data_IF_379879567191
#
_entry.id   IF_379879567191
#
_cell.length_a   1.000
_cell.length_b   1.000
_cell.length_c   1.000
_cell.angle_alpha   90.00
_cell.angle_beta   90.00
_cell.angle_gamma   90.00
#
_symmetry.space_group_name_H-M   'P 1'
#
loop_
_entity.id
_entity.type
_entity.pdbx_description
1 polymer ?
#
# COMPACT_ATOMS: atom_id res chain seq x y z
N UNK A 1 -21.79 -26.27 44.66
CA UNK A 1 -20.88 -26.92 43.19
C UNK A 1 -21.88 -26.18 41.98
N UNK A 2 -22.31 -25.02 41.69
CA UNK A 2 -23.29 -24.40 40.63
C UNK A 2 -22.81 -22.91 39.87
N UNK A 3 -21.33 -22.43 40.76
CA UNK A 3 -21.17 -21.38 40.41
C UNK A 3 -19.98 -21.39 39.47
N UNK A 4 -18.99 -22.90 39.92
CA UNK A 4 -17.72 -23.05 38.82
C UNK A 4 -18.14 -23.54 37.34
N UNK A 5 -19.51 -23.92 37.51
CA UNK A 5 -19.34 -24.57 35.93
C UNK A 5 -20.13 -23.22 34.88
N UNK A 6 -20.33 -22.06 35.63
CA UNK A 6 -20.82 -20.52 34.65
C UNK A 6 -19.16 -20.02 34.17
N UNK A 7 -18.33 -20.39 34.49
CA UNK A 7 -16.93 -19.34 34.34
C UNK A 7 -16.51 -19.99 33.22
N UNK A 8 -16.74 -22.03 32.91
CA UNK A 8 -15.99 -22.28 32.15
C UNK A 8 -16.55 -22.28 30.11
N UNK A 9 -17.62 -21.26 30.27
CA UNK A 9 -18.38 -21.21 29.34
C UNK A 9 -17.80 -19.73 28.21
N UNK A 10 -17.26 -18.84 29.30
CA UNK A 10 -16.97 -17.59 28.38
C UNK A 10 -15.61 -18.14 27.20
N UNK A 11 -14.64 -19.33 27.95
CA UNK A 11 -13.43 -19.13 26.92
C UNK A 11 -13.81 -19.88 25.40
N UNK A 12 -14.68 -20.01 25.14
CA UNK A 12 -15.09 -20.67 23.72
C UNK A 12 -15.19 -19.51 22.55
N UNK A 13 -14.57 -19.13 21.53
CA UNK A 13 -14.87 -18.22 20.20
C UNK A 13 -14.21 -16.62 20.88
N UNK A 14 -12.56 -16.78 20.70
CA UNK A 14 -11.80 -15.23 19.49
C UNK A 14 -11.16 -16.57 18.40
N UNK A 15 -11.96 -17.04 17.28
CA UNK A 15 -11.47 -17.52 16.25
C UNK A 15 -11.55 -16.25 15.41
N UNK A 16 -10.10 -15.73 15.55
CA UNK A 16 -10.23 -14.24 14.58
C UNK A 16 -10.19 -14.97 12.88
N UNK A 17 -10.71 -14.82 12.60
CA UNK A 17 -10.88 -15.17 11.51
C UNK A 17 -10.08 -13.95 10.02
N UNK A 18 -8.57 -14.22 10.34
CA UNK A 18 -8.23 -13.27 9.51
C UNK A 18 -8.18 -13.36 8.11
N UNK A 19 -9.29 -12.23 7.56
CA UNK A 19 -8.94 -12.19 6.21
C UNK A 19 -7.95 -12.11 5.37
N UNK A 20 -7.52 -12.67 4.55
CA UNK A 20 -6.83 -12.53 3.68
C UNK A 20 -6.70 -11.24 3.17
N UNK A 21 -5.97 -10.23 3.64
CA UNK A 21 -6.24 -8.67 2.86
C UNK A 21 -5.74 -8.93 1.60
N UNK A 22 -5.87 -9.46 0.48
CA UNK A 22 -5.65 -9.61 -0.80
C UNK A 22 -6.52 -8.84 -1.54
N UNK A 23 -6.56 -7.82 -2.30
CA UNK A 23 -7.23 -7.42 -3.70
C UNK A 23 -6.24 -7.13 -4.97
N UNK A 24 -6.62 -6.63 -5.74
CA UNK A 24 -6.55 -6.88 -7.23
C UNK A 24 -6.90 -5.04 -7.47
N UNK A 25 -5.99 -4.58 -8.09
CA UNK A 25 -6.09 -3.15 -8.03
C UNK A 25 -5.79 -2.46 -9.85
N UNK A 26 -6.66 -2.35 -10.43
CA UNK A 26 -6.53 -1.98 -11.35
C UNK A 26 -6.80 -0.53 -11.64
N UNK A 27 -5.56 0.32 -12.26
CA UNK A 27 -4.94 1.39 -12.52
C UNK A 27 -5.60 2.11 -13.87
N UNK A 28 -5.95 3.26 -14.11
CA UNK A 28 -6.40 3.51 -15.90
C UNK A 28 -5.51 4.66 -16.14
N UNK A 29 -5.43 4.90 -17.60
CA UNK A 29 -4.63 5.72 -18.37
C UNK A 29 -4.86 6.93 -17.44
N UNK A 30 -6.21 7.48 -17.09
CA UNK A 30 -6.50 8.86 -16.73
C UNK A 30 -6.08 8.92 -15.57
N UNK A 31 -5.58 7.80 -14.52
CA UNK A 31 -4.78 8.00 -12.98
C UNK A 31 -5.86 7.63 -12.18
N UNK A 32 -7.32 7.60 -12.30
CA UNK A 32 -7.96 6.50 -11.47
C UNK A 32 -7.53 5.14 -11.57
N UNK A 33 -7.83 4.34 -10.21
CA UNK A 33 -8.26 3.35 -10.07
C UNK A 33 -9.22 2.41 -9.78
N UNK A 34 -9.44 1.36 -9.68
CA UNK A 34 -10.72 0.30 -8.81
C UNK A 34 -10.43 -0.89 -8.66
N UNK A 35 -10.32 -0.64 -7.04
CA UNK A 35 -10.21 -2.53 -6.50
C UNK A 35 -11.31 -2.94 -6.70
N UNK A 36 -10.73 -4.25 -6.09
CA UNK A 36 -11.47 -5.68 -5.65
C UNK A 36 -10.61 -6.54 -4.63
N UNK A 37 -11.82 -6.41 -3.56
CA UNK A 37 -10.88 -7.50 -1.79
C UNK A 37 -11.06 -9.06 -2.78
N UNK A 38 -10.04 -9.48 -2.85
CA UNK A 38 -9.84 -11.17 -3.43
C UNK A 38 -9.96 -11.68 -2.11
N UNK A 39 -11.28 -12.80 -2.23
CA UNK A 39 -10.98 -14.09 -1.26
C UNK A 39 -10.37 -15.13 -1.75
N UNK A 40 -9.80 -15.38 -3.72
CA UNK A 40 -9.10 -16.64 -4.33
C UNK A 40 -8.42 -15.31 -5.33
N UNK A 41 -7.65 -16.29 -5.74
CA UNK A 41 -7.32 -15.49 -6.93
C UNK A 41 -7.97 -15.47 -7.77
N UNK A 42 -8.20 -14.14 -8.45
CA UNK A 42 -8.85 -13.66 -9.39
C UNK A 42 -8.32 -14.54 -11.11
N UNK A 43 -9.13 -14.66 -12.07
CA UNK A 43 -9.41 -14.84 -13.12
C UNK A 43 -9.49 -13.88 -14.35
N UNK A 44 -8.33 -13.42 -15.00
CA UNK A 44 -8.26 -12.12 -15.85
C UNK A 44 -7.79 -12.49 -17.04
N UNK A 45 -8.80 -12.47 -18.00
CA UNK A 45 -8.83 -12.46 -19.36
C UNK A 45 -8.44 -10.90 -20.72
N UNK A 46 -7.36 -11.05 -21.27
CA UNK A 46 -7.12 -9.91 -22.35
C UNK A 46 -7.50 -10.86 -23.56
N UNK A 47 -9.10 -10.30 -23.88
CA UNK A 47 -9.58 -10.80 -25.67
C UNK A 47 -10.40 -9.79 -26.02
N UNK A 48 -10.51 -9.40 -27.24
CA UNK A 48 -11.30 -8.52 -28.08
C UNK A 48 -11.72 -6.93 -27.55
N UNK A 49 -9.96 -6.71 -27.27
CA UNK A 49 -9.88 -5.35 -26.96
C UNK A 49 -10.33 -5.11 -25.70
N UNK A 50 -10.39 -5.99 -24.62
CA UNK A 50 -11.75 -6.30 -23.26
C UNK A 50 -10.47 -6.58 -22.43
N UNK A 51 -10.29 -5.92 -21.38
CA UNK A 51 -9.89 -7.19 -19.41
C UNK A 51 -11.07 -7.63 -19.14
N UNK A 52 -11.33 -8.57 -18.82
CA UNK A 52 -12.49 -9.23 -17.88
C UNK A 52 -11.92 -10.06 -16.63
N UNK A 53 -12.40 -9.24 -15.56
CA UNK A 53 -11.84 -9.69 -14.30
C UNK A 53 -12.75 -10.56 -13.71
N UNK A 54 -12.70 -11.30 -12.77
CA UNK A 54 -13.90 -12.47 -12.24
C UNK A 54 -12.90 -12.53 -10.73
N UNK A 55 -13.03 -12.03 -9.83
CA UNK A 55 -12.87 -12.04 -8.71
C UNK A 55 -14.01 -11.84 -7.74
N UNK A 56 -13.88 -13.53 -7.41
CA UNK A 56 -14.79 -13.78 -6.23
C UNK A 56 -16.46 -14.19 -7.41
N UNK A 57 -17.12 -13.95 -7.08
CA UNK A 57 -18.99 -13.54 -7.56
C UNK A 57 -18.96 -12.10 -8.58
N UNK A 58 -17.93 -11.46 -8.09
CA UNK A 58 -17.68 -10.05 -9.37
C UNK A 58 -17.07 -10.44 -10.39
N UNK A 59 -17.93 -9.92 -11.61
CA UNK A 59 -17.55 -9.97 -12.85
C UNK A 59 -16.82 -8.44 -13.39
N UNK A 60 -16.35 -7.87 -13.85
CA UNK A 60 -15.92 -6.51 -14.29
C UNK A 60 -15.39 -6.78 -15.70
N UNK A 61 -15.58 -5.98 -16.17
CA UNK A 61 -15.43 -5.67 -17.95
C UNK A 61 -14.81 -3.90 -18.19
N UNK A 62 -13.37 -4.04 -18.75
CA UNK A 62 -13.43 -2.97 -18.95
C UNK A 62 -12.53 -2.76 -20.63
N UNK A 63 -12.98 -1.66 -20.84
CA UNK A 63 -11.47 -1.72 -22.83
C UNK A 63 -10.00 -1.82 -22.09
N UNK A 64 -9.33 -2.69 -23.03
CA UNK A 64 -8.16 -2.54 -23.07
C UNK A 64 -7.31 -1.57 -22.98
N UNK A 65 -7.68 -0.39 -23.65
CA UNK A 65 -6.83 0.45 -23.82
C UNK A 65 -6.99 1.93 -22.64
N UNK A 66 -8.01 1.31 -22.16
CA UNK A 66 -8.02 2.44 -21.05
C UNK A 66 -7.24 1.81 -19.61
N UNK A 67 -6.88 0.62 -19.87
CA UNK A 67 -6.08 0.15 -18.01
C UNK A 67 -4.45 0.28 -18.60
N UNK A 68 -3.81 0.65 -17.73
CA UNK A 68 -2.30 1.12 -17.41
C UNK A 68 -1.77 -0.13 -16.83
N UNK A 69 -2.47 -0.57 -16.18
CA UNK A 69 -1.69 -1.46 -15.08
C UNK A 69 -2.77 -2.56 -14.40
N UNK A 70 -2.72 -3.56 -14.00
CA UNK A 70 -2.81 -4.36 -12.74
C UNK A 70 -2.05 -4.80 -11.90
N UNK A 71 -2.47 -4.73 -10.48
CA UNK A 71 -1.56 -5.20 -9.54
C UNK A 71 -2.06 -6.08 -8.70
N UNK A 72 -2.00 -7.01 -8.28
CA UNK A 72 -2.13 -8.04 -6.57
C UNK A 72 -1.31 -7.92 -5.73
N UNK A 73 -1.96 -7.05 -4.35
CA UNK A 73 -1.42 -6.53 -3.41
C UNK A 73 -2.06 -6.83 -2.10
N UNK A 74 -1.65 -6.52 -0.95
CA UNK A 74 -2.62 -6.30 0.54
C UNK A 74 -3.18 -5.10 0.38
N UNK A 75 -4.24 -5.20 0.99
CA UNK A 75 -5.12 -4.06 1.23
C UNK A 75 -4.40 -3.16 1.98
N UNK A 76 -4.15 -1.72 1.62
CA UNK A 76 -3.94 -0.62 2.40
C UNK A 76 -4.82 0.54 2.81
N UNK A 77 -4.79 0.61 4.30
CA UNK A 77 -5.76 1.93 4.63
C UNK A 77 -5.09 3.31 3.88
N UNK A 78 -4.30 3.12 3.28
CA UNK A 78 -3.33 4.39 2.64
C UNK A 78 -3.85 3.97 1.12
N UNK A 79 -4.63 4.72 0.18
CA UNK A 79 -4.43 4.77 -0.99
C UNK A 79 -2.99 4.87 -1.70
N UNK A 80 -2.63 4.02 -2.69
CA UNK A 80 -1.42 4.30 -3.18
C UNK A 80 -1.76 6.01 -4.19
N UNK A 81 -1.02 6.77 -3.45
CA UNK A 81 -0.89 8.09 -4.22
C UNK A 81 0.07 8.06 -5.06
N UNK A 82 0.04 8.13 -6.56
CA UNK A 82 0.96 7.96 -7.20
C UNK A 82 2.15 9.30 -6.98
N UNK A 83 3.60 8.78 -6.77
CA UNK A 83 4.25 9.70 -6.26
C UNK A 83 4.53 11.25 -7.28
N UNK A 84 3.46 12.11 -7.48
CA UNK A 84 3.02 13.04 -8.11
C UNK A 84 4.20 14.59 -6.63
N UNK A 85 5.34 14.10 -7.43
CA UNK A 85 6.16 15.19 -6.81
C UNK A 85 7.25 14.60 -5.91
N UNK A 86 7.16 13.27 -5.79
CA UNK A 86 8.80 12.63 -5.10
C UNK A 86 9.43 11.79 -6.55
N UNK A 87 10.35 11.54 -6.07
CA UNK A 87 10.68 10.09 -6.92
C UNK A 87 11.99 8.95 -6.10
N UNK A 88 11.52 8.30 -6.50
CA UNK A 88 13.08 6.85 -5.78
C UNK A 88 13.62 6.43 -7.03
N UNK A 89 14.69 6.35 -6.55
CA UNK A 89 16.18 6.11 -6.94
C UNK A 89 16.82 4.50 -6.43
N UNK A 90 15.91 3.84 -6.59
CA UNK A 90 16.62 2.50 -5.36
C UNK A 90 16.56 2.67 -4.15
N UNK A 91 17.52 2.87 -3.30
CA UNK A 91 17.08 3.19 -1.84
C UNK A 91 17.04 4.68 -1.16
N UNK A 92 17.02 5.52 -2.55
CA UNK A 92 17.13 7.06 -2.08
C UNK A 92 15.78 7.24 -2.31
N UNK A 93 14.77 8.47 -1.47
CA UNK A 93 13.87 8.95 -1.59
C UNK A 93 14.27 10.75 -1.76
N UNK A 94 13.82 11.23 -3.11
CA UNK A 94 13.98 12.48 -3.71
C UNK A 94 12.75 13.45 -3.66
N UNK A 95 13.28 14.35 -3.30
CA UNK A 95 12.20 15.34 -2.76
C UNK A 95 12.90 16.30 -3.78
N UNK A 96 12.53 17.11 -4.99
CA UNK A 96 12.30 18.11 -5.67
C UNK A 96 12.21 19.29 -4.82
N UNK A 97 12.71 20.58 -5.38
CA UNK A 97 12.89 21.86 -4.49
C UNK A 97 13.67 22.29 -3.21
N UNK A 98 13.82 23.40 -3.02
CA UNK A 98 14.18 23.58 -1.99
C UNK A 98 13.33 23.89 -0.28
N UNK A 99 14.56 23.74 0.65
CA UNK A 99 13.86 23.51 2.45
C UNK A 99 12.87 23.03 2.44
N UNK A 100 12.71 21.63 1.80
CA UNK A 100 12.10 21.03 1.88
C UNK A 100 11.72 19.84 3.76
N UNK A 101 10.27 20.41 4.45
CA UNK A 101 10.28 19.32 5.09
C UNK A 101 9.81 17.83 5.36
N UNK A 102 10.68 17.73 5.64
CA UNK A 102 11.07 16.07 5.72
C UNK A 102 11.10 15.34 7.21
N UNK A 103 10.11 14.06 7.11
CA UNK A 103 10.32 13.13 8.21
C UNK A 103 10.28 11.73 8.13
N UNK A 104 10.51 10.68 8.86
CA UNK A 104 10.47 9.52 8.75
C UNK A 104 10.26 8.79 10.07
N UNK A 105 9.03 8.12 9.33
CA UNK A 105 8.49 7.23 11.05
C UNK A 105 8.39 5.67 10.57
N UNK A 106 8.63 5.10 11.94
CA UNK A 106 8.18 3.32 11.67
C UNK A 106 6.67 3.11 11.51
N UNK A 107 5.93 2.10 11.28
CA UNK A 107 4.75 1.66 11.38
C UNK A 107 4.42 2.26 12.13
N UNK A 108 4.71 1.76 13.80
CA UNK A 108 4.55 1.87 15.24
C UNK A 108 4.02 3.30 15.54
N UNK A 109 4.33 4.00 14.62
CA UNK A 109 4.06 5.90 14.63
C UNK A 109 5.89 6.47 15.50
N UNK A 110 6.67 5.59 15.66
CA UNK A 110 7.82 6.58 16.13
C UNK A 110 8.47 7.09 15.23
N UNK A 111 8.83 8.07 15.46
CA UNK A 111 9.59 9.21 14.24
C UNK A 111 11.41 8.49 14.37
N UNK A 112 11.42 8.05 12.90
CA UNK A 112 13.07 7.63 12.68
C UNK A 112 14.47 8.87 12.40
N UNK A 113 15.45 8.32 12.80
CA UNK A 113 16.38 9.57 12.23
C UNK A 113 16.70 9.32 10.69
N UNK A 114 17.23 10.57 10.15
CA UNK A 114 17.31 10.74 8.47
C UNK A 114 18.77 11.03 8.52
N UNK A 115 19.17 10.32 7.21
CA UNK A 115 20.00 10.85 7.09
C UNK A 115 19.82 11.79 5.29
N UNK A 116 19.66 13.00 5.69
CA UNK A 116 19.27 13.76 4.68
C UNK A 116 20.66 14.33 3.83
N UNK A 117 20.38 14.96 2.42
CA UNK A 117 21.43 15.48 2.05
C UNK A 117 20.45 16.56 1.22
N UNK A 118 20.63 18.09 1.34
CA UNK A 118 20.13 19.04 0.69
C UNK A 118 21.19 19.33 -0.43
N UNK A 119 20.13 20.25 -1.32
CA UNK A 119 20.74 20.68 -2.91
C UNK A 119 20.15 21.93 -3.04
N UNK A 120 20.31 22.57 -3.75
CA UNK A 120 19.74 23.76 -4.35
C UNK A 120 18.83 23.73 -5.38
N UNK A 121 18.12 22.32 -6.14
CA UNK A 121 17.72 21.47 -6.58
C UNK A 121 17.02 20.49 -5.30
N UNK A 122 17.09 20.05 -4.89
CA UNK A 122 16.38 18.82 -4.49
C UNK A 122 17.04 18.44 -3.15
N UNK A 123 16.11 17.75 -2.17
CA UNK A 123 16.66 17.16 -0.95
C UNK A 123 16.37 15.60 -1.42
N UNK A 124 17.44 14.96 -0.68
CA UNK A 124 17.42 13.16 -0.94
C UNK A 124 17.77 12.51 0.59
N UNK A 125 17.20 11.50 0.47
CA UNK A 125 17.14 10.55 1.65
C UNK A 125 17.93 9.35 1.19
N UNK A 126 19.07 9.22 1.99
CA UNK A 126 19.18 7.77 1.85
C UNK A 126 18.38 6.64 2.81
N UNK A 127 18.03 5.49 2.43
CA UNK A 127 17.38 4.41 3.25
C UNK A 127 18.31 2.97 3.21
N UNK A 128 19.22 3.19 3.00
CA UNK A 128 19.79 2.35 3.49
C UNK A 128 20.52 1.61 4.63
N UNK A 129 20.61 2.36 5.53
CA UNK A 129 20.82 2.43 7.04
C UNK A 129 19.47 1.60 7.26
N UNK A 130 18.59 1.96 6.55
CA UNK A 130 17.04 1.49 7.52
C UNK A 130 16.90 -0.46 7.47
N UNK A 131 16.64 -0.70 8.81
CA UNK A 131 16.13 -2.10 8.73
C UNK A 131 15.03 -2.35 7.77
N UNK A 132 14.96 -3.81 7.08
CA UNK A 132 13.32 -4.15 6.47
C UNK A 132 12.21 -4.19 7.03
N UNK A 133 11.51 -3.20 6.78
CA UNK A 133 10.20 -2.70 6.71
C UNK A 133 9.31 -1.68 6.51
N UNK A 134 8.26 -1.32 6.96
CA UNK A 134 7.34 -0.49 6.07
C UNK A 134 7.43 0.86 7.07
N UNK A 135 7.75 1.48 6.33
CA UNK A 135 8.09 3.30 6.77
C UNK A 135 7.25 4.28 6.32
N UNK A 136 6.90 5.27 6.63
CA UNK A 136 6.01 6.53 6.72
C UNK A 136 7.08 7.49 6.52
N UNK A 137 7.28 8.26 5.06
CA UNK A 137 7.93 9.51 4.66
C UNK A 137 6.85 10.57 4.94
N UNK A 138 6.98 11.42 5.86
CA UNK A 138 5.95 13.01 5.58
C UNK A 138 7.03 13.91 4.79
N UNK A 139 6.76 14.16 3.90
CA UNK A 139 7.47 15.85 3.37
C UNK A 139 6.49 16.78 2.43
N UNK A 140 6.76 17.27 3.30
CA UNK A 140 5.73 18.69 2.46
C UNK A 140 4.38 18.80 3.01
N UNK A 141 3.90 17.85 3.77
CA UNK A 141 2.49 17.92 3.74
C UNK A 141 1.81 16.64 3.45
N UNK A 142 2.69 15.93 2.76
CA UNK A 142 2.55 14.74 1.87
C UNK A 142 2.89 13.25 2.74
N UNK A 143 2.61 12.30 2.72
CA UNK A 143 2.75 10.89 3.03
C UNK A 143 2.80 10.30 2.44
N UNK A 144 4.04 9.38 2.16
CA UNK A 144 4.06 8.33 1.41
C UNK A 144 4.34 6.94 2.01
N UNK A 145 3.81 5.98 1.81
CA UNK A 145 4.55 4.64 2.72
C UNK A 145 5.36 3.92 1.65
N UNK A 146 6.56 3.24 2.48
CA UNK A 146 7.53 2.83 1.43
C UNK A 146 7.87 1.37 2.20
N UNK A 147 7.82 0.44 1.46
CA UNK A 147 8.03 -0.92 2.13
C UNK A 147 9.67 -1.35 1.85
N UNK A 148 10.70 -1.14 2.70
CA UNK A 148 12.27 -1.35 2.51
C UNK A 148 11.95 -3.46 2.25
N UNK A 149 12.46 -3.57 1.36
CA UNK A 149 13.05 -5.17 1.37
C UNK A 149 14.57 -5.58 1.22
#
# INVERSE_FOLDING_TARGET
MKRLLLILLTFICTITVLADNKQLIITFNDGTSQAFALSNLPDIKMENDKMTIKAGETTAEYDLYKVKTFTIGEATGIEGIALKGFTMDGNKFIVPGVNNSIRLYSVDGKKVELNQMQTDSASFISLDALPKGVYIISANGKSVKILKK
#
